data_IF_751526442772
#
_entry.id   IF_751526442772
#
_cell.length_a   1.000
_cell.length_b   1.000
_cell.length_c   1.000
_cell.angle_alpha   90.00
_cell.angle_beta   90.00
_cell.angle_gamma   90.00
#
_symmetry.space_group_name_H-M   'P 1'
#
loop_
_entity.id
_entity.type
_entity.pdbx_description
1 polymer ?
#
# COMPACT_ATOMS: atom_id res chain seq x y z
N UNK A 1 21.17 0.10 35.21
CA UNK A 1 19.72 -0.84 34.30
C UNK A 1 19.53 0.42 33.51
N UNK A 2 19.90 -0.28 33.00
CA UNK A 2 19.63 0.38 30.79
C UNK A 2 18.50 0.75 30.39
N UNK A 3 18.07 1.69 30.34
CA UNK A 3 17.43 2.27 29.31
C UNK A 3 16.87 1.10 28.48
N UNK A 4 15.42 0.11 28.74
CA UNK A 4 15.33 -0.93 27.60
C UNK A 4 14.84 0.13 26.32
N UNK A 5 15.72 0.50 25.18
CA UNK A 5 15.58 1.15 23.94
C UNK A 5 14.22 0.17 23.61
N UNK A 6 12.94 1.58 23.50
CA UNK A 6 12.11 1.52 22.57
C UNK A 6 12.28 1.00 21.12
N UNK A 7 11.60 -0.07 20.30
CA UNK A 7 11.98 -0.43 18.73
C UNK A 7 11.15 0.43 18.17
N UNK A 8 11.75 0.81 16.84
CA UNK A 8 11.03 1.68 16.09
C UNK A 8 9.92 0.71 14.76
N UNK A 9 8.94 1.38 15.02
CA UNK A 9 8.18 0.60 13.77
C UNK A 9 7.98 1.38 12.29
N UNK A 10 8.30 0.85 11.15
CA UNK A 10 7.86 1.97 9.88
C UNK A 10 6.50 1.17 9.51
N UNK A 11 5.43 2.65 9.58
CA UNK A 11 3.96 2.09 9.51
C UNK A 11 3.82 1.87 8.05
N UNK A 12 5.00 2.30 7.30
CA UNK A 12 4.09 2.52 6.06
C UNK A 12 5.74 2.35 4.76
N UNK A 13 5.69 0.79 3.97
CA UNK A 13 6.61 0.76 2.85
C UNK A 13 6.52 -0.32 1.78
N UNK A 14 7.03 0.42 0.51
CA UNK A 14 6.77 -0.87 -0.62
C UNK A 14 8.07 -1.68 -0.81
N UNK A 15 8.13 -2.81 0.56
CA UNK A 15 8.97 -3.96 0.30
C UNK A 15 8.79 -4.73 -0.71
N UNK A 16 7.92 -4.83 -1.38
CA UNK A 16 7.49 -5.78 -3.19
C UNK A 16 8.02 -4.67 -4.25
N UNK A 17 8.44 -3.36 -3.91
CA UNK A 17 9.17 -2.49 -5.12
C UNK A 17 10.39 -3.20 -6.08
N UNK A 18 10.55 -3.42 -7.24
CA UNK A 18 11.50 -3.44 -7.86
C UNK A 18 12.99 -3.47 -7.79
N UNK A 19 13.01 -1.91 -7.08
CA UNK A 19 14.12 -0.98 -6.49
C UNK A 19 14.75 -1.96 -5.25
N UNK A 20 14.36 -3.33 -4.75
CA UNK A 20 14.28 -3.62 -3.48
C UNK A 20 15.14 -5.14 -4.28
N UNK A 21 14.69 -5.65 -5.73
CA UNK A 21 14.97 -7.38 -5.99
C UNK A 21 16.22 -7.87 -5.69
N UNK A 22 17.21 -6.90 -5.51
CA UNK A 22 18.63 -7.53 -5.50
C UNK A 22 18.74 -7.15 -4.23
N UNK A 23 18.79 -6.82 -3.11
CA UNK A 23 18.96 -6.56 -1.90
C UNK A 23 18.37 -6.78 -0.41
N UNK A 24 17.42 -6.65 -1.05
CA UNK A 24 16.08 -6.78 0.06
C UNK A 24 16.72 -7.63 1.26
N UNK A 25 17.27 -8.59 1.55
CA UNK A 25 17.42 -9.60 2.31
C UNK A 25 18.86 -8.63 3.44
N UNK A 26 19.77 -8.17 2.49
CA UNK A 26 21.08 -7.15 3.30
C UNK A 26 20.12 -5.63 4.09
N UNK A 27 18.83 -5.44 2.86
CA UNK A 27 18.06 -4.07 3.81
C UNK A 27 17.63 -4.33 5.09
N UNK A 28 16.78 -5.68 5.31
CA UNK A 28 16.15 -6.31 6.43
C UNK A 28 17.06 -6.26 7.22
N UNK A 29 18.48 -6.95 7.24
CA UNK A 29 19.21 -7.61 7.94
C UNK A 29 19.94 -6.04 8.27
N UNK A 30 19.82 -5.25 7.69
CA UNK A 30 20.35 -3.65 8.33
C UNK A 30 19.36 -2.65 9.33
N UNK A 31 17.67 -3.19 8.73
CA UNK A 31 16.79 -2.58 9.45
C UNK A 31 16.91 -2.99 11.09
N UNK A 32 17.07 -4.05 11.11
CA UNK A 32 17.17 -4.99 12.53
C UNK A 32 18.40 -4.16 13.33
N UNK A 33 19.30 -4.63 12.57
CA UNK A 33 20.60 -3.69 13.15
C UNK A 33 20.62 -2.04 13.88
N UNK A 34 19.29 -1.44 12.94
CA UNK A 34 19.14 -0.38 13.69
C UNK A 34 17.66 0.06 14.20
N UNK A 35 17.39 -1.11 15.18
CA UNK A 35 16.31 -1.16 16.13
C UNK A 35 15.25 -0.74 15.58
N UNK A 36 14.99 -1.15 13.83
CA UNK A 36 13.39 -1.44 13.65
C UNK A 36 13.05 -2.85 13.91
N UNK A 37 11.32 -2.53 14.29
CA UNK A 37 11.03 -4.40 15.27
C UNK A 37 9.70 -4.67 14.17
N UNK A 38 9.30 -3.92 13.81
CA UNK A 38 8.49 -4.02 12.09
C UNK A 38 8.12 -3.42 11.26
N UNK A 39 7.81 -3.49 10.07
CA UNK A 39 8.01 -2.76 8.53
C UNK A 39 6.52 -3.42 8.57
N UNK A 40 6.03 -2.43 8.07
CA UNK A 40 4.42 -2.56 7.81
C UNK A 40 4.27 -2.25 5.78
N UNK A 41 4.51 -3.51 5.08
CA UNK A 41 4.46 -3.63 3.94
C UNK A 41 3.07 -2.96 3.29
N UNK A 42 3.10 -2.42 1.83
CA UNK A 42 1.54 -2.23 1.40
C UNK A 42 1.75 -2.56 0.03
N UNK A 43 0.19 -2.76 -0.51
CA UNK A 43 0.56 -2.64 -2.06
C UNK A 43 -0.02 -1.71 -2.20
N UNK A 44 0.46 -1.40 -4.23
CA UNK A 44 -0.08 -0.57 -4.76
C UNK A 44 -0.96 -1.13 -5.97
N UNK A 45 -0.61 -2.34 -6.49
CA UNK A 45 -1.77 -3.50 -7.62
C UNK A 45 -1.43 -4.38 -6.99
N UNK A 46 -2.71 -5.13 -7.72
CA UNK A 46 -2.55 -6.59 -7.35
C UNK A 46 -1.67 -7.34 -7.81
N UNK A 47 -0.92 -7.58 -9.16
CA UNK A 47 0.42 -8.09 -9.73
C UNK A 47 1.27 -8.51 -8.06
N UNK A 48 1.22 -7.57 -7.04
CA UNK A 48 2.53 -7.60 -6.01
C UNK A 48 2.06 -8.62 -4.83
N UNK A 49 0.68 -8.71 -4.72
CA UNK A 49 -0.07 -9.11 -3.78
C UNK A 49 0.90 -10.47 -3.42
N UNK A 50 1.06 -11.46 -4.35
CA UNK A 50 1.63 -12.34 -3.95
C UNK A 50 3.09 -12.25 -3.25
N UNK A 51 3.86 -11.23 -3.82
CA UNK A 51 4.96 -11.47 -3.57
C UNK A 51 5.18 -10.60 -1.99
N UNK A 52 4.37 -9.63 -1.44
CA UNK A 52 4.20 -9.16 -0.05
C UNK A 52 3.63 -10.49 0.46
N UNK A 53 2.94 -11.06 0.67
CA UNK A 53 2.55 -12.70 0.78
C UNK A 53 3.91 -13.33 1.65
N UNK A 54 4.34 -13.60 0.15
CA UNK A 54 5.45 -14.64 0.51
C UNK A 54 6.77 -13.80 1.50
N UNK A 55 6.74 -12.51 1.28
CA UNK A 55 7.60 -11.64 2.28
C UNK A 55 7.05 -11.65 3.80
N UNK A 56 5.80 -11.56 3.86
CA UNK A 56 5.29 -11.74 5.38
C UNK A 56 5.40 -12.84 5.95
N UNK A 57 5.32 -13.95 4.96
CA UNK A 57 6.14 -15.61 5.62
C UNK A 57 7.35 -15.94 5.71
N UNK A 58 8.26 -15.42 4.78
CA UNK A 58 10.20 -15.45 4.85
C UNK A 58 10.27 -14.47 6.23
N UNK A 59 9.42 -13.44 6.57
CA UNK A 59 9.97 -12.46 7.84
C UNK A 59 9.29 -12.45 8.76
N UNK A 60 8.33 -13.37 8.73
CA UNK A 60 7.00 -13.71 9.88
C UNK A 60 7.37 -12.82 11.16
N UNK A 61 6.47 -12.38 11.67
CA UNK A 61 6.63 -10.99 13.25
C UNK A 61 7.23 -10.06 12.92
N UNK A 62 8.01 -9.93 11.51
CA UNK A 62 8.75 -8.39 11.17
C UNK A 62 8.09 -8.11 10.12
N UNK A 63 8.04 -8.50 9.15
CA UNK A 63 7.03 -7.82 7.94
C UNK A 63 5.78 -8.12 8.12
N UNK A 64 4.67 -6.93 8.32
CA UNK A 64 3.48 -7.44 8.45
C UNK A 64 2.57 -6.77 7.22
N UNK A 65 2.15 -7.55 6.74
CA UNK A 65 1.30 -7.47 5.43
C UNK A 65 0.18 -6.48 5.36
N UNK A 66 -0.24 -5.16 4.12
CA UNK A 66 -1.35 -4.66 3.90
C UNK A 66 -1.50 -5.27 2.60
N UNK A 67 -2.90 -5.58 2.07
CA UNK A 67 -2.75 -5.07 0.66
C UNK A 67 -4.21 -4.14 0.57
N UNK A 68 -3.88 -3.74 -0.93
CA UNK A 68 -5.14 -2.53 -1.71
C UNK A 68 -4.94 -2.53 -2.70
N UNK A 69 -5.60 -1.36 -2.96
CA UNK A 69 -5.59 -0.51 -4.65
C UNK A 69 -5.08 0.71 -5.02
N UNK A 70 -3.82 1.02 -5.18
CA UNK A 70 -3.81 2.71 -4.77
C UNK A 70 -4.16 3.44 -6.18
N UNK A 71 -4.61 4.66 -5.63
CA UNK A 71 -5.21 5.88 -6.59
C UNK A 71 -4.43 5.91 -8.17
N UNK A 72 -3.80 5.45 -7.84
CA UNK A 72 -2.18 5.43 -9.44
C UNK A 72 -2.10 4.41 -9.71
N UNK A 73 -2.20 3.74 -10.69
CA UNK A 73 -1.89 2.40 -11.13
C UNK A 73 -1.20 2.71 -12.39
N UNK A 74 -0.22 1.55 -12.55
CA UNK A 74 0.90 1.71 -13.65
C UNK A 74 1.91 1.03 -13.02
N UNK A 75 2.77 0.30 -13.78
CA UNK A 75 4.14 0.18 -13.63
C UNK A 75 5.52 0.70 -14.01
N UNK A 76 5.26 1.52 -15.12
CA UNK A 76 6.38 2.85 -15.18
C UNK A 76 5.39 4.14 -15.57
N UNK A 77 6.42 4.75 -15.20
CA UNK A 77 6.63 6.46 -15.18
C UNK A 77 5.19 6.80 -16.17
N UNK A 78 5.69 5.95 -17.49
CA UNK A 78 4.88 6.14 -18.46
C UNK A 78 3.31 5.92 -18.87
N UNK A 79 3.24 4.88 -17.97
CA UNK A 79 2.02 4.34 -17.74
C UNK A 79 1.01 4.35 -17.02
N UNK A 80 1.32 5.22 -15.69
CA UNK A 80 0.70 5.58 -15.14
C UNK A 80 -0.52 6.31 -15.22
N UNK A 81 -1.66 5.75 -14.37
CA UNK A 81 -3.00 6.24 -14.96
C UNK A 81 -3.60 6.92 -13.75
N UNK A 82 -4.75 6.84 -13.63
CA UNK A 82 -6.26 6.63 -12.33
C UNK A 82 -5.99 5.15 -12.49
N UNK A 83 -6.33 4.56 -11.03
CA UNK A 83 -7.49 3.33 -11.03
C UNK A 83 -8.81 3.68 -11.26
N UNK A 84 -8.87 2.42 -11.20
CA UNK A 84 -10.44 2.31 -12.25
C UNK A 84 -11.38 0.83 -11.37
N UNK A 85 -12.51 0.60 -11.68
CA UNK A 85 -13.24 -0.13 -10.57
C UNK A 85 -12.31 -1.60 -10.66
N UNK A 86 -12.21 -1.61 -12.84
CA UNK A 86 -11.72 -2.97 -12.84
C UNK A 86 -10.05 -3.76 -12.07
N UNK A 87 -9.22 -2.39 -12.03
CA UNK A 87 -8.25 -3.43 -10.91
C UNK A 87 -8.88 -3.39 -9.27
N UNK A 88 -9.51 -2.96 -8.86
CA UNK A 88 -10.19 -2.96 -7.82
C UNK A 88 -11.00 -5.15 -7.89
N UNK A 89 -12.00 -5.25 -8.83
CA UNK A 89 -12.56 -6.05 -9.33
C UNK A 89 -11.64 -7.27 -8.90
N UNK A 90 -10.72 -7.16 -9.64
CA UNK A 90 -8.88 -8.16 -9.80
C UNK A 90 -9.02 -8.26 -8.67
N UNK A 91 -8.40 -7.23 -7.62
CA UNK A 91 -7.73 -7.51 -6.28
C UNK A 91 -8.64 -7.88 -5.30
N UNK A 92 -9.94 -7.91 -4.83
CA UNK A 92 -11.02 -8.34 -4.35
C UNK A 92 -11.16 -9.70 -3.44
N UNK A 93 -11.03 -10.78 -4.86
CA UNK A 93 -11.04 -12.15 -4.85
C UNK A 93 -9.30 -12.45 -3.66
N UNK A 94 -8.42 -11.91 -4.18
CA UNK A 94 -7.40 -11.98 -3.32
C UNK A 94 -6.69 -11.46 -1.85
N UNK A 95 -7.29 -10.18 -1.69
CA UNK A 95 -7.47 -9.79 -0.47
C UNK A 95 -8.63 -10.48 0.18
N UNK A 96 -9.88 -11.13 -0.36
CA UNK A 96 -10.34 -12.07 0.27
C UNK A 96 -10.25 -12.96 1.12
N UNK A 97 -9.15 -13.56 0.23
CA UNK A 97 -8.75 -15.31 0.72
C UNK A 97 -7.55 -14.98 1.50
N UNK A 98 -6.41 -14.03 1.62
CA UNK A 98 -5.96 -13.71 2.68
C UNK A 98 -6.21 -13.29 3.91
N UNK A 99 -7.37 -12.69 3.79
CA UNK A 99 -7.68 -11.50 4.82
C UNK A 99 -7.05 -11.65 6.73
N UNK A 100 -7.25 -12.83 6.93
CA UNK A 100 -7.05 -13.81 8.51
C UNK A 100 -5.54 -13.14 8.57
N UNK A 101 -4.55 -12.43 7.83
CA UNK A 101 -3.02 -12.48 7.70
C UNK A 101 -2.66 -11.27 7.36
N UNK A 102 -3.66 -10.63 6.73
CA UNK A 102 -3.51 -8.93 6.62
C UNK A 102 -3.74 -8.44 8.25
N UNK A 103 -2.57 -7.31 8.13
CA UNK A 103 -2.54 -6.42 9.34
C UNK A 103 -3.43 -5.22 8.82
N UNK A 104 -4.03 -4.79 7.55
CA UNK A 104 -4.51 -3.45 7.54
C UNK A 104 -5.09 -4.07 5.82
N UNK A 105 -5.87 -3.31 5.55
CA UNK A 105 -6.65 -2.68 3.99
C UNK A 105 -5.71 -1.48 3.47
N UNK A 106 -4.43 -1.59 2.54
CA UNK A 106 -3.78 -0.55 1.96
C UNK A 106 -2.38 -0.96 1.43
N UNK A 107 -2.02 -0.13 0.02
CA UNK A 107 -2.42 1.66 0.29
C UNK A 107 -3.41 1.51 -0.56
N UNK A 108 -4.15 2.63 -0.07
CA UNK A 108 -5.39 3.17 -0.57
C UNK A 108 -5.83 4.57 -0.42
N UNK A 109 -6.07 5.46 -1.33
CA UNK A 109 -6.30 6.44 -1.45
C UNK A 109 -7.19 7.53 -2.74
N UNK A 110 -6.71 8.74 -2.62
CA UNK A 110 -7.40 9.55 -3.70
C UNK A 110 -5.88 10.52 -4.04
N UNK A 111 -5.20 10.72 -5.46
CA UNK A 111 -4.51 11.56 -5.86
C UNK A 111 -5.28 12.34 -7.14
N UNK A 112 -5.50 13.33 -6.71
CA UNK A 112 -6.19 14.50 -7.53
C UNK A 112 -4.88 15.26 -8.11
N UNK A 113 -3.96 15.02 -8.07
CA UNK A 113 -2.91 15.94 -8.95
C UNK A 113 -3.62 15.51 -10.59
N UNK A 114 -3.28 16.84 -10.94
CA UNK A 114 -3.81 16.92 -12.68
C UNK A 114 -3.38 16.22 -13.73
N UNK A 115 -1.95 15.33 -13.35
CA UNK A 115 -1.85 14.48 -14.10
C UNK A 115 -2.90 12.74 -14.24
N UNK A 116 -2.89 12.74 -12.78
CA UNK A 116 -3.85 10.94 -12.86
C UNK A 116 -5.15 11.73 -12.81
N UNK A 117 -5.48 12.42 -12.20
CA UNK A 117 -7.24 13.16 -11.85
C UNK A 117 -7.49 13.88 -12.33
N UNK A 118 -7.65 14.30 -13.72
CA UNK A 118 -7.46 15.75 -14.57
C UNK A 118 -9.12 16.10 -14.76
N UNK A 119 -10.07 14.79 -15.03
CA UNK A 119 -11.56 14.72 -15.02
C UNK A 119 -12.14 14.62 -13.65
N UNK A 120 -13.53 15.08 -13.84
CA UNK A 120 -14.30 14.71 -12.65
C UNK A 120 -14.60 13.33 -12.62
N UNK A 121 -15.18 12.77 -13.78
CA UNK A 121 -14.98 11.27 -13.97
C UNK A 121 -13.81 10.24 -13.34
N UNK A 122 -12.47 10.41 -13.80
CA UNK A 122 -11.65 10.11 -12.90
C UNK A 122 -11.58 10.36 -11.44
N UNK A 123 -11.55 11.57 -11.00
CA UNK A 123 -11.45 11.94 -9.43
C UNK A 123 -12.77 10.97 -8.97
N UNK A 124 -14.04 11.21 -9.34
CA UNK A 124 -15.30 10.10 -9.06
C UNK A 124 -15.03 8.45 -9.14
N UNK A 125 -14.08 7.90 -10.04
CA UNK A 125 -13.50 6.90 -9.82
C UNK A 125 -12.89 6.19 -9.17
N UNK A 126 -12.15 7.13 -8.73
CA UNK A 126 -11.24 7.19 -7.32
C UNK A 126 -11.97 7.12 -5.93
N UNK A 127 -12.81 7.81 -6.04
CA UNK A 127 -13.86 8.04 -4.84
C UNK A 127 -14.92 6.51 -4.31
N UNK A 128 -15.29 5.96 -5.68
CA UNK A 128 -15.71 4.73 -5.62
C UNK A 128 -14.95 3.94 -5.43
N UNK A 129 -13.45 3.61 -5.95
CA UNK A 129 -12.45 2.87 -5.31
C UNK A 129 -12.32 2.38 -4.06
N UNK A 130 -12.03 3.45 -3.83
CA UNK A 130 -12.12 4.00 -2.15
C UNK A 130 -13.26 3.68 -1.54
N UNK A 131 -14.26 4.00 -1.45
CA UNK A 131 -15.46 3.78 -0.56
C UNK A 131 -15.74 2.17 -0.87
N UNK A 132 -15.25 1.67 -1.96
CA UNK A 132 -15.51 0.19 -1.65
C UNK A 132 -14.13 -0.54 -0.96
N UNK A 133 -13.30 -0.03 -1.05
CA UNK A 133 -11.71 -0.30 -0.42
C UNK A 133 -12.11 -0.58 1.61
N UNK A 134 -12.98 1.13 1.68
CA UNK A 134 -12.76 1.24 3.15
C UNK A 134 -14.19 0.41 3.74
N UNK A 135 -15.26 -0.29 2.71
CA UNK A 135 -16.14 -1.03 3.07
C UNK A 135 -16.00 -2.24 3.40
N UNK A 136 -14.86 -2.64 2.52
CA UNK A 136 -14.00 -4.24 2.87
C UNK A 136 -13.38 -3.91 4.05
N UNK A 137 -12.41 -2.88 4.21
CA UNK A 137 -11.51 -3.01 5.43
C UNK A 137 -12.61 -3.06 6.92
N UNK A 138 -13.61 -2.11 6.94
CA UNK A 138 -14.49 -2.50 8.11
C UNK A 138 -15.53 -3.79 8.06
N UNK A 139 -15.79 -4.54 6.72
CA UNK A 139 -16.23 -6.10 6.50
C UNK A 139 -15.05 -7.07 7.60
N UNK A 140 -14.29 -6.80 7.01
CA UNK A 140 -12.87 -7.48 7.43
C UNK A 140 -12.66 -7.00 8.84
N UNK A 141 -12.86 -6.56 9.37
CA UNK A 141 -12.40 -5.41 10.76
C UNK A 141 -10.92 -5.19 10.78
N UNK A 142 -10.65 -4.89 9.58
CA UNK A 142 -8.94 -3.86 9.62
C UNK A 142 -9.10 -2.69 9.35
N UNK A 143 -7.89 -2.00 10.07
CA UNK A 143 -7.64 -0.58 9.55
C UNK A 143 -7.50 -0.61 7.88
N UNK A 144 -7.81 0.89 8.00
CA UNK A 144 -6.98 1.21 6.60
C UNK A 144 -5.31 1.81 6.53
N UNK A 145 -4.46 1.83 5.34
CA UNK A 145 -3.28 2.41 5.50
C UNK A 145 -3.69 3.53 4.36
N UNK A 146 -3.44 4.72 4.38
CA UNK A 146 -4.23 5.37 3.35
C UNK A 146 -3.11 6.40 3.05
N UNK A 147 -3.41 6.81 1.88
CA UNK A 147 -2.84 8.01 1.02
C UNK A 147 -3.91 8.85 0.76
N UNK A 148 -3.22 10.39 0.73
CA UNK A 148 -4.22 10.91 0.14
C UNK A 148 -2.76 12.13 -0.43
N UNK A 149 -2.95 12.34 -1.59
CA UNK A 149 -2.29 13.37 -2.63
C UNK A 149 -3.33 14.40 -2.85
N UNK A 150 -3.28 15.60 -2.67
CA UNK A 150 -3.72 17.03 -3.15
C UNK A 150 -3.18 18.02 -3.68
N UNK A 151 -2.41 17.41 -4.46
CA UNK A 151 -1.69 18.52 -5.27
C UNK A 151 -2.24 19.71 -6.11
N UNK A 152 -3.50 20.69 -5.05
CA UNK A 152 -4.27 21.88 -5.91
C UNK A 152 -2.90 23.05 -5.74
N UNK A 153 -2.92 23.24 -7.61
CA UNK A 153 -2.20 24.15 -7.58
C UNK A 153 -2.91 25.55 -7.43
N UNK A 154 -2.79 26.01 -6.19
CA UNK A 154 -3.35 27.75 -5.94
C UNK A 154 -2.77 28.36 -7.22
N UNK A 155 -3.29 28.56 -8.40
CA UNK A 155 -3.31 29.37 -9.99
C UNK A 155 -3.76 30.74 -9.04
N UNK A 156 -2.67 31.35 -8.12
CA UNK A 156 -2.56 32.26 -7.75
C UNK A 156 -2.84 33.67 -9.45
N UNK A 157 -4.19 33.85 -9.40
CA UNK A 157 -4.71 35.01 -10.20
C UNK A 157 -6.04 35.95 -9.24
#
# INVERSE_FOLDING_TARGET
MGTVGVGLVDCHCHLSDPDFDHDLDDVLEKAKKANVVALVAVAEHSGEFEKIIQLSERYSGFVLPCLGVHPVQGLSLEDQRSVTLKDLDVALPIIEHYKDRLLAVGEVGLDFSPRFAGSDEQKEEQRQVLIRQVQLAKRLNLPLNRFTCTRTRKTGK
#
